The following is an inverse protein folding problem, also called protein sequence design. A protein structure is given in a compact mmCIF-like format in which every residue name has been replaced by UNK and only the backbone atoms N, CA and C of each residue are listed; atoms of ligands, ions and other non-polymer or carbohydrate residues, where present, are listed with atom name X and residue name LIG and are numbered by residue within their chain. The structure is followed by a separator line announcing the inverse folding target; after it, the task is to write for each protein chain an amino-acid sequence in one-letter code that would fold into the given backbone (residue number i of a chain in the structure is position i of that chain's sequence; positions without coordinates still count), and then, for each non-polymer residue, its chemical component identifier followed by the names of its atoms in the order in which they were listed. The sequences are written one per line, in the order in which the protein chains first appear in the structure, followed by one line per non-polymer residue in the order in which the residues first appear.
data_IF_099104466163
#
_entry.id   IF_099104466163
#
_cell.length_a   1.000
_cell.length_b   1.000
_cell.length_c   1.000
_cell.angle_alpha   90.00
_cell.angle_beta   90.00
_cell.angle_gamma   90.00
#
_symmetry.space_group_name_H-M   'P 1'
#
loop_
_entity.id
_entity.type
_entity.pdbx_description
1 polymer ?
#
# COMPACT_ATOMS: atom_id res chain seq x y z
N UNK A 1 16.97 19.04 10.19
CA UNK A 1 17.72 17.54 9.83
C UNK A 1 17.07 16.61 10.50
N UNK A 2 17.05 16.70 11.78
CA UNK A 2 16.41 16.04 12.53
C UNK A 2 14.68 15.42 12.41
N UNK A 3 13.99 16.67 12.01
CA UNK A 3 12.29 16.13 11.37
C UNK A 3 12.22 15.56 10.18
N UNK A 4 13.44 15.32 9.29
CA UNK A 4 13.07 14.88 8.64
C UNK A 4 13.46 13.01 8.53
N UNK A 5 14.30 13.33 9.33
CA UNK A 5 14.27 11.15 9.76
C UNK A 5 13.23 10.94 10.51
N UNK A 6 12.70 11.83 11.79
CA UNK A 6 11.69 11.41 12.35
C UNK A 6 10.35 10.82 11.42
N UNK A 7 10.03 11.96 10.31
CA UNK A 7 9.02 11.35 9.12
C UNK A 7 9.61 10.51 8.49
N UNK A 8 10.68 9.91 7.91
CA UNK A 8 10.97 8.74 7.37
C UNK A 8 10.91 7.81 8.39
N UNK A 9 11.56 7.39 9.38
CA UNK A 9 10.83 6.37 10.75
C UNK A 9 9.86 6.29 10.68
N UNK A 10 8.70 7.27 11.44
CA UNK A 10 7.63 7.18 11.54
C UNK A 10 6.68 6.91 10.34
N UNK A 11 7.07 6.69 8.74
CA UNK A 11 5.98 6.40 7.57
C UNK A 11 6.96 5.03 7.78
N UNK A 12 8.31 4.56 7.79
CA UNK A 12 8.25 2.80 7.70
C UNK A 12 8.03 2.32 8.26
N UNK A 13 7.39 2.95 9.78
CA UNK A 13 6.79 1.89 10.59
C UNK A 13 5.32 1.87 10.46
N UNK A 14 4.69 3.43 9.87
CA UNK A 14 3.48 3.04 9.27
C UNK A 14 2.98 1.99 8.39
N UNK A 15 4.02 2.02 7.36
CA UNK A 15 3.90 0.57 6.49
C UNK A 15 4.03 -0.23 6.91
N UNK A 16 5.20 -0.48 8.05
CA UNK A 16 5.18 -1.73 8.53
C UNK A 16 3.95 -2.65 8.78
N UNK A 17 3.22 -1.69 9.79
CA UNK A 17 2.07 -2.44 10.87
C UNK A 17 0.74 -2.06 10.04
N UNK A 18 1.03 -1.33 8.65
CA UNK A 18 -0.03 -1.11 7.87
C UNK A 18 -0.11 -2.25 6.63
N UNK A 19 0.99 -3.09 6.44
CA UNK A 19 1.39 -3.90 5.08
C UNK A 19 0.72 -5.40 6.70
N UNK A 20 1.10 -5.21 7.48
CA UNK A 20 1.06 -6.39 8.41
C UNK A 20 -0.30 -6.82 8.92
N UNK A 21 -1.33 -5.68 9.31
CA UNK A 21 -2.90 -5.38 9.56
C UNK A 21 -3.61 -5.57 8.04
N UNK A 22 -3.03 -5.37 6.68
CA UNK A 22 -3.48 -5.61 5.29
C UNK A 22 -3.76 -7.18 5.21
N UNK A 23 -3.07 -8.01 5.62
CA UNK A 23 -2.89 -9.15 5.35
C UNK A 23 -3.79 -9.93 6.07
N UNK A 24 -4.21 -9.73 6.84
CA UNK A 24 -5.64 -10.20 7.77
C UNK A 24 -6.76 -9.61 7.25
N UNK A 25 -6.66 -8.30 6.73
CA UNK A 25 -7.82 -7.55 6.56
C UNK A 25 -8.53 -8.15 4.97
N UNK A 26 -7.19 -8.33 4.42
CA UNK A 26 -7.36 -8.72 3.17
C UNK A 26 -8.09 -10.35 2.80
N UNK A 27 -7.17 -11.12 4.32
CA UNK A 27 -8.50 -12.74 4.02
C UNK A 27 -9.54 -12.42 4.61
N UNK A 28 -10.07 -11.77 4.90
CA UNK A 28 -11.47 -11.08 5.61
C UNK A 28 -12.55 -11.02 4.66
N UNK A 29 -12.18 -9.97 3.42
CA UNK A 29 -12.44 -9.49 2.46
C UNK A 29 -12.86 -10.77 1.32
N UNK A 30 -11.76 -11.52 1.36
CA UNK A 30 -12.01 -13.05 0.10
C UNK A 30 -13.29 -13.51 0.95
N UNK A 31 -13.00 -13.81 2.36
CA UNK A 31 -13.77 -15.09 2.87
C UNK A 31 -15.22 -14.34 3.42
N UNK A 32 -15.47 -13.62 3.88
CA UNK A 32 -16.78 -12.94 3.93
C UNK A 32 -17.37 -12.00 3.12
N UNK A 33 -16.63 -11.61 1.69
CA UNK A 33 -17.17 -10.17 0.90
C UNK A 33 -17.94 -10.74 -0.12
N UNK A 34 -18.76 -11.44 -0.17
CA UNK A 34 -20.01 -11.05 -1.35
C UNK A 34 -20.60 -9.16 -1.59
N UNK A 35 -20.13 -9.07 -2.58
CA UNK A 35 -20.58 -9.70 -3.79
C UNK A 35 -18.88 -9.50 -4.80
N UNK A 36 -18.61 -10.20 -5.68
CA UNK A 36 -17.55 -9.98 -6.70
C UNK A 36 -16.20 -10.98 -5.92
N UNK A 37 -16.67 -12.31 -5.54
CA UNK A 37 -15.90 -13.08 -4.56
C UNK A 37 -14.28 -13.41 -5.77
N UNK A 38 -15.10 -13.47 -7.14
CA UNK A 38 -13.47 -14.05 -7.80
C UNK A 38 -12.31 -12.90 -8.25
N UNK A 39 -13.12 -11.88 -8.55
CA UNK A 39 -12.53 -10.73 -8.18
C UNK A 39 -11.49 -10.41 -7.34
N UNK A 40 -12.10 -10.67 -6.04
CA UNK A 40 -11.17 -10.47 -4.56
C UNK A 40 -10.55 -11.39 -4.38
N UNK A 41 -10.71 -12.26 -5.01
CA UNK A 41 -9.94 -13.72 -4.80
C UNK A 41 -8.29 -13.76 -5.75
N UNK A 42 -8.71 -13.26 -7.02
CA UNK A 42 -7.94 -12.87 -7.81
C UNK A 42 -6.76 -11.95 -7.50
N UNK A 43 -7.20 -10.76 -7.16
CA UNK A 43 -7.24 -9.71 -6.57
C UNK A 43 -6.14 -10.01 -5.47
N UNK A 44 -6.30 -10.82 -4.11
CA UNK A 44 -5.28 -11.02 -3.14
C UNK A 44 -4.32 -11.75 -3.89
N UNK A 45 -4.54 -12.51 -4.24
CA UNK A 45 -3.19 -13.50 -4.91
C UNK A 45 -2.51 -12.97 -5.46
N UNK A 46 -3.15 -12.10 -6.93
CA UNK A 46 -1.53 -11.43 -8.06
C UNK A 46 -1.27 -10.51 -6.97
N UNK A 47 -1.96 -9.59 -6.63
CA UNK A 47 -1.53 -8.40 -6.12
C UNK A 47 -1.58 -7.82 -4.89
N UNK A 48 -2.60 -8.17 -3.85
CA UNK A 48 -3.02 -7.83 -2.28
C UNK A 48 -1.73 -8.73 -1.52
N UNK A 49 -1.61 -9.45 -1.02
CA UNK A 49 -0.54 -10.16 -0.54
C UNK A 49 0.66 -9.98 -0.81
N UNK A 50 1.17 -10.82 -2.16
CA UNK A 50 2.26 -9.54 -2.50
C UNK A 50 2.92 -8.58 -2.29
N UNK A 51 1.79 -7.44 -2.53
CA UNK A 51 2.56 -6.35 -2.33
C UNK A 51 2.26 -5.65 -1.04
N UNK A 52 1.56 -6.89 0.08
CA UNK A 52 1.67 -6.40 1.25
C UNK A 52 3.12 -6.79 1.87
N UNK A 53 3.69 -8.25 1.46
CA UNK A 53 4.50 -9.38 1.62
C UNK A 53 5.65 -7.72 1.54
N UNK A 54 6.17 -7.21 0.11
CA UNK A 54 6.89 -6.37 -0.51
C UNK A 54 7.14 -4.96 0.49
N UNK A 55 5.89 -4.55 0.71
CA UNK A 55 5.62 -3.87 2.15
C UNK A 55 6.42 -3.57 3.49
N UNK A 56 6.25 -5.27 3.49
CA UNK A 56 6.74 -5.31 4.99
C UNK A 56 8.44 -5.31 5.12
N UNK A 57 8.90 -6.03 3.95
CA UNK A 57 10.41 -6.20 3.58
C UNK A 57 10.73 -4.92 3.19
N UNK A 58 9.90 -3.99 2.64
CA UNK A 58 10.43 -2.61 2.14
C UNK A 58 10.67 -1.72 3.41
N UNK A 59 9.79 -1.41 4.47
CA UNK A 59 9.34 -1.34 5.80
C UNK A 59 10.64 -1.10 6.33
N UNK A 60 10.97 -3.17 6.52
CA UNK A 60 12.07 -3.46 7.32
C UNK A 60 13.70 -2.94 6.24
N UNK A 61 13.50 -2.87 5.95
CA UNK A 61 14.73 -2.50 5.16
C UNK A 61 15.03 -0.53 4.94
N UNK A 62 14.00 0.12 5.41
CA UNK A 62 13.74 1.30 5.59
C UNK A 62 14.70 1.76 7.26
N UNK A 63 13.81 0.91 7.58
CA UNK A 63 14.36 0.75 8.95
C UNK A 63 15.26 0.39 9.37
N UNK A 64 16.29 -0.21 9.13
CA UNK A 64 17.92 -0.99 8.34
C UNK A 64 18.66 0.36 7.72
N UNK A 65 17.51 1.25 7.53
CA UNK A 65 18.69 2.07 6.70
C UNK A 65 19.37 1.97 5.46
N UNK A 66 18.64 1.06 4.75
CA UNK A 66 19.10 -0.27 3.80
C UNK A 66 18.94 0.42 2.44
N UNK A 67 19.64 1.42 1.53
CA UNK A 67 19.01 1.86 0.47
C UNK A 67 18.53 1.37 -0.90
N UNK A 68 17.73 0.31 -0.59
CA UNK A 68 17.54 -0.63 -1.77
C UNK A 68 15.73 -0.68 -0.76
N UNK A 69 15.17 0.02 0.20
CA UNK A 69 14.09 -0.60 0.63
C UNK A 69 13.51 0.63 0.11
N UNK A 70 13.77 2.17 -0.47
CA UNK A 70 12.94 2.84 -1.18
C UNK A 70 12.54 2.67 -2.49
N UNK A 71 13.61 1.94 -3.28
CA UNK A 71 13.10 1.49 -4.29
C UNK A 71 11.89 0.28 -4.36
N UNK A 72 12.20 -0.63 -3.30
CA UNK A 72 10.72 -1.59 -2.90
C UNK A 72 9.64 -0.82 -2.83
N UNK A 73 9.92 0.19 -1.68
CA UNK A 73 8.38 0.78 -1.05
C UNK A 73 8.05 1.41 -2.70
N UNK A 74 8.50 1.65 -3.43
CA UNK A 74 7.68 2.47 -4.39
C UNK A 74 7.28 1.21 -5.66
N UNK A 75 7.93 -0.09 -6.06
CA UNK A 75 7.37 -1.08 -6.41
C UNK A 75 5.85 -1.78 -5.51
N UNK A 76 5.86 -1.83 -3.94
CA UNK A 76 4.69 -2.25 -3.34
C UNK A 76 3.63 -0.99 -3.76
N UNK A 77 3.87 0.36 -3.24
CA UNK A 77 2.83 1.37 -3.72
C UNK A 77 2.33 1.09 -4.95
N UNK A 78 2.96 1.02 -5.92
CA UNK A 78 2.64 0.78 -7.53
C UNK A 78 1.69 -0.71 -7.47
N UNK A 79 2.15 -1.39 -6.81
CA UNK A 79 1.16 -2.76 -7.09
C UNK A 79 -0.10 -2.69 -6.43
N UNK A 80 -0.67 -1.80 -5.35
CA UNK A 80 -1.03 -1.78 -4.20
C UNK A 80 -2.20 -0.53 -5.42
N UNK A 81 -1.45 0.23 -5.88
CA UNK A 81 -2.45 1.32 -6.87
C UNK A 81 -2.83 0.70 -8.36
N UNK A 82 -1.75 -0.34 -8.77
CA UNK A 82 -2.55 -1.19 -9.98
C UNK A 82 -3.81 -1.91 -10.23
N UNK A 83 -3.76 -2.36 -8.73
CA UNK A 83 -4.95 -3.28 -7.97
C UNK A 83 -6.40 -2.37 -7.77
N UNK A 84 -5.75 -2.05 -6.51
CA UNK A 84 -6.80 -1.70 -6.18
C UNK A 84 -7.78 -0.46 -6.92
N UNK A 85 -6.55 0.59 -7.54
CA UNK A 85 -7.44 1.81 -8.43
C UNK A 85 -8.54 1.31 -9.21
N UNK A 86 -7.88 0.65 -10.35
CA UNK A 86 -9.01 0.09 -10.89
C UNK A 86 -10.04 -0.99 -10.30
N UNK A 87 -9.93 -1.28 -9.48
CA UNK A 87 -11.10 -2.31 -8.55
C UNK A 87 -12.26 -1.76 -8.13
N UNK A 88 -11.43 -0.38 -7.29
CA UNK A 88 -12.26 0.60 -6.59
C UNK A 88 -13.12 1.54 -7.68
N UNK A 89 -12.98 1.56 -8.74
CA UNK A 89 -13.66 2.30 -9.58
C UNK A 89 -15.05 1.47 -10.48
N UNK A 90 -14.30 0.38 -10.56
CA UNK A 90 -15.67 -0.51 -11.28
C UNK A 90 -16.07 -1.18 -9.59
N UNK A 91 -15.93 -1.02 -8.64
CA UNK A 91 -16.75 -1.62 -7.83
C UNK A 91 -17.92 -0.59 -7.34
N UNK A 92 -17.66 0.72 -7.12
CA UNK A 92 -18.51 2.03 -7.04
C UNK A 92 -19.30 1.75 -7.41
N UNK A 93 -18.77 1.90 -9.43
CA UNK A 93 -19.80 2.01 -10.81
C UNK A 93 -21.25 0.87 -10.25
N UNK A 94 -20.55 -0.74 -10.32
CA UNK A 94 -21.11 -1.15 -10.23
C UNK A 94 -22.28 -1.74 -8.98
N UNK A 95 -21.72 -1.06 -7.88
CA UNK A 95 -22.15 -1.91 -6.37
C UNK A 95 -22.80 -0.37 -5.13
N UNK A 96 -22.43 0.78 -5.80
CA UNK A 96 -22.72 1.98 -5.48
C UNK A 96 -22.22 1.64 -3.99
N UNK A 97 -21.21 1.21 -3.42
CA UNK A 97 -20.68 0.99 -1.74
C UNK A 97 -19.88 2.23 -1.87
N UNK A 98 -20.17 3.06 -1.24
CA UNK A 98 -19.37 4.14 -0.74
C UNK A 98 -18.60 3.88 0.36
N UNK A 99 -19.79 3.07 1.33
CA UNK A 99 -19.38 3.29 2.61
C UNK A 99 -18.88 1.82 3.21
N UNK A 100 -18.93 0.84 1.96
CA UNK A 100 -18.08 -0.06 2.43
C UNK A 100 -16.61 -0.37 1.59
N UNK A 101 -16.73 -1.44 1.07
CA UNK A 101 -14.92 -1.83 1.00
C UNK A 101 -14.38 -1.12 -0.49
N UNK A 102 -15.61 -0.70 -1.31
CA UNK A 102 -15.61 0.10 -2.47
C UNK A 102 -14.78 1.21 -2.10
N UNK A 103 -15.51 2.08 -0.95
CA UNK A 103 -14.86 3.76 -0.59
C UNK A 103 -13.73 3.08 0.25
N UNK A 104 -13.34 2.29 0.77
CA UNK A 104 -12.23 1.68 1.38
C UNK A 104 -10.95 1.47 0.85
N UNK A 105 -10.83 1.02 -0.53
CA UNK A 105 -9.90 1.07 -1.66
C UNK A 105 -9.82 1.43 -2.22
N UNK A 106 -10.83 2.67 -2.43
CA UNK A 106 -10.62 4.16 -3.16
C UNK A 106 -9.92 5.29 -2.11
N UNK A 107 -9.92 5.14 -1.05
CA UNK A 107 -9.20 5.95 0.12
C UNK A 107 -7.94 5.16 0.39
N UNK A 108 -7.90 3.92 0.46
CA UNK A 108 -5.98 3.20 -0.08
C UNK A 108 -5.00 3.43 -1.02
N UNK A 109 -6.11 3.35 -1.91
CA UNK A 109 -5.68 4.14 -3.12
C UNK A 109 -4.89 5.43 -3.28
N UNK A 110 -5.90 6.06 -2.69
CA UNK A 110 -5.98 8.10 -2.47
C UNK A 110 -4.52 7.95 -1.54
N UNK A 111 -4.43 7.16 -0.64
CA UNK A 111 -3.13 7.46 0.58
C UNK A 111 -1.72 6.54 0.09
N UNK A 112 -2.16 5.65 -0.58
CA UNK A 112 -1.06 4.94 -1.79
C UNK A 112 -0.41 5.96 -2.76
N UNK A 113 -1.32 6.89 -3.47
CA UNK A 113 -0.43 7.79 -4.46
C UNK A 113 0.02 8.74 -3.76
N UNK A 114 -0.36 9.20 -2.52
CA UNK A 114 0.11 10.58 -1.62
C UNK A 114 1.49 9.69 -1.47
N UNK A 115 1.55 9.07 -0.79
CA UNK A 115 2.58 8.02 -0.40
C UNK A 115 3.70 7.58 -1.46
N UNK A 116 3.66 7.33 -2.63
CA UNK A 116 3.77 7.69 -3.88
C UNK A 116 4.65 8.70 -4.41
N UNK A 117 4.29 9.92 -4.30
CA UNK A 117 4.57 10.87 -4.42
C UNK A 117 5.27 11.28 -3.57
N UNK A 118 5.55 11.14 -2.48
CA UNK A 118 6.12 11.69 -1.14
C UNK A 118 7.88 10.51 -1.42
N UNK A 119 7.42 9.84 -1.50
CA UNK A 119 8.74 8.84 -1.83
C UNK A 119 9.37 8.96 -2.79
N UNK A 120 8.38 9.31 -4.44
CA UNK A 120 9.48 9.82 -5.53
C UNK A 120 9.95 11.37 -5.46
N UNK A 121 10.02 12.17 -4.29
CA UNK A 121 10.50 13.41 -4.44
C UNK A 121 11.52 13.67 -4.11
N UNK A 122 12.86 13.79 -5.20
CA UNK A 122 14.00 13.67 -4.99
C UNK A 122 14.71 14.61 -3.90
N UNK A 123 14.00 15.54 -3.47
CA UNK A 123 14.72 16.25 -2.01
C UNK A 123 14.87 15.56 -1.07
N UNK A 124 14.10 14.33 -1.16
CA UNK A 124 13.99 12.80 0.05
C UNK A 124 15.55 11.70 -0.36
N UNK A 125 15.00 11.61 -1.89
CA UNK A 125 16.31 10.91 -2.43
C UNK A 125 17.48 11.48 -2.07
N UNK A 126 17.83 12.20 -2.16
CA UNK A 126 19.20 13.24 -1.61
C UNK A 126 19.64 13.36 -0.77
N UNK A 127 18.72 13.58 0.11
CA UNK A 127 19.39 13.02 1.58
C UNK A 127 19.79 11.62 2.48
N UNK A 128 19.54 10.20 1.75
CA UNK A 128 19.70 8.96 2.14
C UNK A 128 21.45 9.14 1.79
N UNK A 129 21.65 9.95 0.59
CA UNK A 129 23.20 9.63 0.07
C UNK A 129 24.16 10.23 0.88
N UNK A 130 24.32 10.55 2.47
CA UNK A 130 25.46 10.86 2.79
C UNK A 130 26.13 9.53 3.33
#
# INVERSE_FOLDING_TARGET
MRERILGYWALSWIGLIGNIIALPIIALIISYGPPLKVANITLAISLGWPAAIVGIVSSAALLAERKWGVTLTLVSLSMVISGMGPYSIVRLITLQDIYGVGGFTLLTTLLSTLALLYWCNPKHRRSIRL
#
